data_IF_240477209220
#
_entry.id   IF_240477209220
#
_cell.length_a   1.000
_cell.length_b   1.000
_cell.length_c   1.000
_cell.angle_alpha   90.00
_cell.angle_beta   90.00
_cell.angle_gamma   90.00
#
_symmetry.space_group_name_H-M   'P 1'
#
loop_
_entity.id
_entity.type
_entity.pdbx_description
1 polymer ?
#
# COMPACT_ATOMS: atom_id res chain seq x y z
N UNK A 1 -10.95 -2.62 20.12
CA UNK A 1 -10.57 -3.97 19.74
C UNK A 1 -8.67 -4.35 20.54
N UNK A 2 -8.69 -5.81 20.52
CA UNK A 2 -7.73 -5.93 21.54
C UNK A 2 -6.49 -6.43 20.35
N UNK A 3 -5.39 -5.88 20.48
CA UNK A 3 -4.47 -6.52 19.54
C UNK A 3 -3.74 -8.09 20.25
N UNK A 4 -3.37 -8.79 19.16
CA UNK A 4 -2.57 -9.82 19.41
C UNK A 4 -1.55 -9.38 20.97
N UNK A 5 -1.21 -10.44 21.12
CA UNK A 5 -0.44 -10.21 22.81
C UNK A 5 1.03 -10.12 22.45
N UNK A 6 1.33 -10.12 21.33
CA UNK A 6 2.84 -9.94 20.91
C UNK A 6 2.75 -8.67 20.64
N UNK A 7 1.73 -7.88 20.33
CA UNK A 7 1.86 -6.54 20.49
C UNK A 7 1.81 -5.59 21.82
N UNK A 8 1.26 -6.30 22.85
CA UNK A 8 0.99 -5.49 24.51
C UNK A 8 2.45 -4.94 24.79
N UNK A 9 3.61 -5.61 24.65
CA UNK A 9 5.29 -5.20 25.28
C UNK A 9 5.63 -4.02 24.28
N UNK A 10 5.30 -3.41 23.57
CA UNK A 10 5.55 -2.74 22.55
C UNK A 10 5.10 -1.21 23.21
N UNK A 11 6.18 -0.33 23.81
CA UNK A 11 6.18 1.38 23.77
C UNK A 11 5.50 2.20 23.22
N UNK A 12 3.86 2.26 23.05
CA UNK A 12 3.02 3.46 21.78
C UNK A 12 3.96 4.21 21.57
N UNK A 13 4.94 4.94 21.87
CA UNK A 13 6.06 6.16 21.08
C UNK A 13 6.78 5.21 20.20
N UNK A 14 6.90 4.40 20.78
CA UNK A 14 8.35 3.60 20.16
C UNK A 14 7.72 3.11 18.95
N UNK A 15 6.56 2.72 18.61
CA UNK A 15 5.65 1.86 17.78
C UNK A 15 5.39 2.96 17.08
N UNK A 16 4.62 4.28 16.99
CA UNK A 16 4.67 5.61 15.86
C UNK A 16 6.33 5.71 16.02
N UNK A 17 6.88 5.43 16.40
CA UNK A 17 8.16 5.95 15.12
C UNK A 17 8.39 5.52 14.71
N UNK A 18 8.63 3.93 14.71
CA UNK A 18 9.08 2.64 13.70
C UNK A 18 8.01 3.06 13.06
N UNK A 19 6.92 3.20 12.81
CA UNK A 19 5.21 3.37 11.97
C UNK A 19 5.67 4.13 11.00
N UNK A 20 6.20 5.46 11.34
CA UNK A 20 6.59 6.18 10.32
C UNK A 20 8.00 6.06 9.55
N UNK A 21 8.66 5.32 10.29
CA UNK A 21 10.01 5.13 9.59
C UNK A 21 9.40 3.88 8.56
N UNK A 22 8.89 2.83 8.80
CA UNK A 22 8.32 2.38 7.97
C UNK A 22 7.43 2.60 6.39
N UNK A 23 6.78 3.60 7.08
CA UNK A 23 6.14 3.81 5.60
C UNK A 23 6.96 5.08 4.90
N UNK A 24 7.45 5.54 5.64
CA UNK A 24 8.92 6.81 5.08
C UNK A 24 10.00 6.11 4.23
N UNK A 25 10.09 4.48 4.86
CA UNK A 25 11.16 3.96 3.82
C UNK A 25 10.61 3.30 2.41
N UNK A 26 9.40 2.83 2.98
CA UNK A 26 8.17 2.37 1.59
C UNK A 26 8.01 3.21 0.36
N UNK A 27 7.70 4.59 1.10
CA UNK A 27 7.98 5.57 0.11
C UNK A 27 9.03 6.16 -0.38
N UNK A 28 10.22 6.29 0.58
CA UNK A 28 11.42 6.74 -0.32
C UNK A 28 11.78 5.80 -1.68
N UNK A 29 12.11 6.53 -2.95
CA UNK A 29 12.24 5.76 -4.03
C UNK A 29 10.88 4.74 -4.59
N UNK A 30 10.36 5.23 -4.25
CA UNK A 30 8.48 4.24 -4.26
C UNK A 30 8.96 2.98 -4.39
N UNK A 31 9.36 2.34 -3.01
CA UNK A 31 10.34 1.14 -2.62
C UNK A 31 8.78 -0.57 -2.86
N UNK A 32 7.64 0.48 -2.40
CA UNK A 32 6.20 -0.56 -2.42
C UNK A 32 5.86 -0.71 -4.06
N UNK A 33 6.96 0.09 -5.06
CA UNK A 33 6.89 -0.81 -6.26
C UNK A 33 6.97 -2.19 -6.39
N UNK A 34 7.91 -2.43 -5.73
CA UNK A 34 8.81 -3.94 -6.11
C UNK A 34 7.49 -4.60 -5.30
N UNK A 35 7.16 -5.78 -6.43
CA UNK A 35 6.14 -6.49 -5.80
C UNK A 35 6.61 -7.81 -5.21
N UNK A 36 8.08 -8.02 -5.42
CA UNK A 36 8.53 -9.03 -4.52
C UNK A 36 8.65 -8.70 -2.79
N UNK A 37 8.68 -7.28 -2.71
CA UNK A 37 9.24 -6.96 -1.27
C UNK A 37 8.42 -7.29 -0.14
N UNK A 38 8.75 -8.02 0.84
CA UNK A 38 8.80 -8.26 1.97
C UNK A 38 9.55 -7.38 3.23
N UNK A 39 8.11 -8.38 4.32
CA UNK A 39 8.91 -8.45 5.52
C UNK A 39 9.93 -8.26 6.15
N UNK A 40 10.71 -9.05 5.62
CA UNK A 40 11.86 -9.92 6.10
C UNK A 40 12.94 -8.51 5.29
N UNK A 41 12.81 -8.05 4.17
CA UNK A 41 13.71 -7.11 3.68
C UNK A 41 13.52 -5.81 4.57
N UNK A 42 12.54 -5.34 4.83
CA UNK A 42 11.87 -4.57 4.92
C UNK A 42 12.80 -4.06 6.42
N UNK A 43 12.41 -5.29 7.64
CA UNK A 43 12.85 -6.10 8.47
C UNK A 43 14.56 -5.48 8.41
N UNK A 44 15.17 -6.20 7.61
CA UNK A 44 16.53 -5.64 7.51
C UNK A 44 16.98 -4.37 7.08
N UNK A 45 16.55 -3.83 6.33
CA UNK A 45 16.70 -2.53 6.05
C UNK A 45 16.67 -1.44 7.25
N UNK A 46 16.03 -1.69 8.29
CA UNK A 46 15.69 -1.16 9.42
C UNK A 46 16.20 -1.32 10.22
N UNK A 47 17.31 -2.56 10.43
CA UNK A 47 17.66 -3.03 11.64
C UNK A 47 16.88 -3.32 12.68
N UNK A 48 15.47 -4.47 12.46
CA UNK A 48 14.84 -5.01 13.23
C UNK A 48 14.34 -6.30 12.86
N UNK A 49 12.72 -6.92 13.32
CA UNK A 49 13.19 -8.39 12.56
C UNK A 49 11.52 -7.91 12.51
N UNK A 50 10.86 -8.80 11.13
CA UNK A 50 9.35 -9.51 10.73
C UNK A 50 8.52 -9.43 12.20
N UNK A 51 8.80 -10.03 13.23
CA UNK A 51 7.72 -10.10 14.52
C UNK A 51 7.35 -8.47 14.99
N UNK A 52 8.51 -7.62 14.63
CA UNK A 52 8.47 -6.47 15.44
C UNK A 52 7.87 -5.75 13.87
N UNK A 53 8.08 -5.49 12.74
CA UNK A 53 7.01 -5.03 11.66
C UNK A 53 5.96 -5.00 11.79
N UNK A 54 5.55 -6.53 11.84
CA UNK A 54 4.19 -6.96 12.44
C UNK A 54 3.47 -6.38 13.11
N UNK A 55 3.79 -6.33 14.68
CA UNK A 55 3.59 -5.89 15.76
C UNK A 55 3.16 -4.12 15.40
N UNK A 56 3.90 -3.95 15.02
CA UNK A 56 4.04 -1.86 14.96
C UNK A 56 3.04 -1.61 13.99
N UNK A 57 2.79 -2.58 12.28
CA UNK A 57 1.93 -1.95 11.31
C UNK A 57 0.54 -2.61 12.17
N UNK A 58 0.42 -3.62 12.73
CA UNK A 58 -0.96 -4.16 13.37
C UNK A 58 -1.39 -2.80 14.59
N UNK A 59 -0.85 -2.52 15.05
CA UNK A 59 -1.24 -1.57 16.59
C UNK A 59 -1.37 -0.43 15.82
N UNK A 60 -0.74 0.25 14.46
CA UNK A 60 -1.11 1.42 13.73
C UNK A 60 -2.32 1.62 12.88
N UNK A 61 -2.15 0.18 12.51
CA UNK A 61 -3.44 0.42 11.34
C UNK A 61 -4.72 -1.34 11.51
N UNK A 62 -4.41 -1.88 12.44
CA UNK A 62 -5.19 -2.81 12.93
C UNK A 62 -5.26 -3.44 11.51
N UNK A 63 -4.42 -3.93 10.93
CA UNK A 63 -4.28 -4.47 9.44
C UNK A 63 -2.39 -5.29 9.35
N UNK A 64 -2.39 -5.86 8.11
CA UNK A 64 -1.16 -6.35 8.00
C UNK A 64 -0.50 -5.65 7.34
N UNK A 65 0.82 -6.08 7.26
CA UNK A 65 1.90 -5.72 6.27
C UNK A 65 1.33 -5.66 4.88
N UNK A 66 0.93 -7.02 4.31
CA UNK A 66 0.85 -6.85 2.85
C UNK A 66 -0.57 -6.16 2.74
N UNK A 67 -1.45 -5.30 3.44
CA UNK A 67 -2.45 -4.58 3.51
C UNK A 67 -1.79 -3.15 3.21
N UNK A 68 -0.58 -3.13 4.13
CA UNK A 68 -0.16 -2.01 3.93
C UNK A 68 0.70 -1.24 2.72
N UNK A 69 1.21 -2.48 2.46
CA UNK A 69 1.79 -2.41 1.02
C UNK A 69 0.47 -1.88 0.14
N UNK A 70 -0.10 -2.42 0.25
CA UNK A 70 -1.87 -2.06 -0.71
C UNK A 70 -2.61 -1.00 -0.94
N UNK A 71 -2.01 -0.38 0.32
CA UNK A 71 -2.55 0.86 0.35
C UNK A 71 -1.72 2.29 -0.34
N UNK A 72 -0.55 1.85 -0.32
CA UNK A 72 0.65 2.66 -0.66
C UNK A 72 0.40 2.38 -2.50
N UNK A 73 0.58 1.29 -2.59
CA UNK A 73 0.57 0.70 -4.21
C UNK A 73 -0.66 1.33 -4.73
N UNK A 74 -2.00 1.37 -4.18
CA UNK A 74 -3.16 1.59 -4.80
C UNK A 74 -3.50 2.99 -4.93
N UNK A 75 -2.99 3.81 -4.01
CA UNK A 75 -2.89 5.09 -3.89
C UNK A 75 -2.27 6.04 -5.24
N UNK A 76 -0.62 5.13 -5.54
CA UNK A 76 -0.14 5.61 -6.82
C UNK A 76 -0.79 5.33 -8.19
N UNK A 77 -1.68 3.80 -8.25
CA UNK A 77 -2.44 3.63 -9.17
C UNK A 77 -3.23 4.28 -9.26
N UNK A 78 -4.11 5.15 -8.49
CA UNK A 78 -5.20 6.19 -8.57
C UNK A 78 -4.98 7.17 -9.38
N UNK A 79 -3.61 7.33 -8.73
CA UNK A 79 -2.89 8.78 -9.36
C UNK A 79 -2.62 8.63 -11.08
N UNK A 80 -2.15 7.61 -11.42
CA UNK A 80 -1.55 7.12 -12.71
C UNK A 80 -2.76 6.95 -13.34
N UNK A 81 -4.37 6.35 -13.05
CA UNK A 81 -4.95 5.99 -13.49
C UNK A 81 -5.48 7.63 -14.05
N UNK A 82 -5.34 8.24 -13.33
CA UNK A 82 -6.26 9.52 -13.44
C UNK A 82 -5.24 10.82 -14.70
N UNK A 83 -3.96 10.79 -13.67
CA UNK A 83 -3.06 12.07 -15.10
C UNK A 83 -2.24 11.07 -15.86
N UNK A 84 -2.96 9.80 -16.55
CA UNK A 84 -2.26 9.41 -17.89
C UNK A 84 -3.43 8.56 -18.49
N UNK A 85 -3.12 8.59 -19.71
CA UNK A 85 -4.25 7.63 -21.02
C UNK A 85 -3.10 6.59 -21.33
N UNK A 86 -1.72 6.75 -21.31
CA UNK A 86 -0.40 6.01 -22.55
C UNK A 86 -1.00 4.71 -21.73
N UNK A 87 -1.45 4.44 -20.50
CA UNK A 87 -1.17 2.85 -19.50
C UNK A 87 -2.24 2.54 -19.56
N UNK A 88 -2.44 1.18 -19.62
CA UNK A 88 -3.68 0.37 -19.20
C UNK A 88 -3.45 -0.07 -17.91
N UNK A 89 -4.91 -0.31 -17.32
CA UNK A 89 -5.09 -0.65 -15.99
C UNK A 89 -4.10 -1.50 -15.64
N UNK A 90 -3.51 -2.70 -16.68
CA UNK A 90 -2.84 -3.84 -16.04
C UNK A 90 -1.63 -3.12 -16.14
N UNK A 91 -0.92 -2.49 -16.88
CA UNK A 91 0.21 -2.10 -17.19
C UNK A 91 0.85 -0.97 -15.61
N UNK A 92 -0.94 0.10 -15.38
CA UNK A 92 -0.46 0.99 -14.08
C UNK A 92 -0.41 -0.58 -12.96
N UNK A 93 -1.01 -1.55 -12.68
CA UNK A 93 -1.03 -2.56 -11.57
C UNK A 93 0.51 -3.03 -11.58
N UNK A 94 1.04 -3.37 -12.59
CA UNK A 94 2.39 -3.87 -12.45
C UNK A 94 3.07 -2.32 -12.30
N UNK A 95 3.36 -1.40 -12.79
CA UNK A 95 3.74 -0.01 -12.42
C UNK A 95 4.05 0.54 -10.87
N UNK A 96 2.77 -0.25 -10.42
CA UNK A 96 2.69 0.97 -8.92
C UNK A 96 2.86 -0.56 -7.77
N UNK A 97 3.14 -1.92 -8.55
CA UNK A 97 3.63 -3.00 -7.46
C UNK A 97 2.85 -4.49 -7.42
N UNK A 98 1.99 -4.18 -7.68
CA UNK A 98 0.82 -4.96 -7.51
C UNK A 98 1.72 -6.40 -8.53
N UNK A 99 1.66 -7.76 -7.58
CA UNK A 99 2.31 -9.11 -8.82
C UNK A 99 1.04 -9.50 -9.52
N UNK A 100 0.26 -8.95 -9.63
CA UNK A 100 -0.93 -9.52 -10.57
C UNK A 100 -1.81 -8.79 -10.82
N UNK A 101 -2.78 -8.69 -12.18
CA UNK A 101 -3.85 -7.97 -12.28
C UNK A 101 -4.90 -8.10 -11.33
N UNK A 102 -5.12 -9.43 -11.14
CA UNK A 102 -6.32 -10.21 -10.11
C UNK A 102 -5.94 -9.53 -8.90
N UNK A 103 -4.82 -8.90 -8.50
CA UNK A 103 -4.53 -8.73 -6.51
C UNK A 103 -4.75 -6.98 -6.64
N UNK A 104 -4.61 -6.36 -7.79
CA UNK A 104 -5.09 -4.93 -8.11
C UNK A 104 -6.23 -4.78 -8.13
N UNK A 105 -7.18 -5.65 -9.05
CA UNK A 105 -8.49 -5.67 -9.41
C UNK A 105 -9.28 -6.15 -7.90
N UNK A 106 -8.46 -6.95 -7.36
CA UNK A 106 -9.37 -7.25 -6.41
C UNK A 106 -9.24 -5.84 -4.78
N UNK A 107 -8.04 -5.37 -4.86
CA UNK A 107 -7.69 -4.66 -4.00
C UNK A 107 -8.74 -2.94 -4.01
N UNK A 108 -8.78 -2.96 -5.83
CA UNK A 108 -9.70 -1.82 -6.33
C UNK A 108 -10.96 -1.56 -6.29
N UNK A 109 -11.66 -2.72 -6.86
CA UNK A 109 -12.77 -2.82 -6.29
C UNK A 109 -13.34 -3.00 -4.72
N UNK A 110 -12.49 -3.75 -4.21
CA UNK A 110 -12.71 -3.19 -2.66
C UNK A 110 -13.15 -1.90 -2.16
N UNK A 111 -12.48 -1.09 -3.15
CA UNK A 111 -12.30 0.46 -2.51
C UNK A 111 -13.24 1.03 -2.85
N UNK A 112 -13.15 0.73 -4.29
CA UNK A 112 -13.93 2.13 -5.07
C UNK A 112 -15.72 1.06 -5.43
N UNK A 113 -15.58 -0.36 -5.65
CA UNK A 113 -16.79 -0.98 -5.59
C UNK A 113 -17.07 -0.64 -7.45
N UNK A 114 -16.03 -0.24 -8.41
CA UNK A 114 -15.95 0.08 -9.73
C UNK A 114 -14.52 -0.36 -10.23
N UNK A 115 -14.93 -1.13 -11.53
CA UNK A 115 -13.41 -1.35 -12.12
C UNK A 115 -12.59 0.26 -12.40
N UNK A 116 -11.20 -0.38 -12.39
CA UNK A 116 -9.94 0.60 -12.60
C UNK A 116 -10.55 1.25 -13.97
N UNK A 117 -10.44 0.79 -14.78
CA UNK A 117 -10.86 1.77 -16.74
C UNK A 117 -12.85 2.82 -15.70
N UNK A 118 -13.87 2.25 -15.67
CA UNK A 118 -14.59 3.02 -14.95
C UNK A 118 -14.21 4.35 -14.51
N UNK A 119 -13.47 3.78 -12.87
CA UNK A 119 -12.78 5.05 -12.34
C UNK A 119 -11.79 5.85 -13.16
N UNK A 120 -11.53 5.61 -14.03
CA UNK A 120 -10.41 6.61 -15.36
C UNK A 120 -11.59 7.23 -15.70
N UNK A 121 -12.53 6.93 -16.51
CA UNK A 121 -13.64 7.66 -16.98
C UNK A 121 -14.38 8.44 -16.66
N UNK A 122 -14.79 8.01 -15.04
CA UNK A 122 -15.17 8.66 -14.12
C UNK A 122 -14.25 10.31 -13.82
N UNK A 123 -13.57 10.08 -13.48
CA UNK A 123 -12.56 11.14 -13.12
C UNK A 123 -12.28 12.20 -14.57
N UNK A 124 -12.18 11.59 -16.07
CA UNK A 124 -11.80 12.11 -16.92
C UNK A 124 -12.88 13.44 -17.18
N UNK A 125 -14.43 12.61 -16.76
CA UNK A 125 -15.43 13.49 -17.21
C UNK A 125 -15.63 14.21 -16.33
N UNK A 126 -15.31 14.50 -15.48
CA UNK A 126 -15.46 15.26 -14.06
C UNK A 126 -14.30 16.33 -14.41
N UNK A 127 -13.22 16.28 -14.73
CA UNK A 127 -12.09 17.06 -15.33
C UNK A 127 -12.46 17.95 -16.91
N UNK A 128 -13.07 17.33 -17.06
CA UNK A 128 -13.73 17.81 -18.85
C UNK A 128 -15.19 18.97 -18.36
N UNK A 129 -15.87 18.92 -17.41
CA UNK A 129 -17.20 19.40 -16.89
C UNK A 129 -16.64 20.65 -16.15
N UNK A 130 -15.34 20.99 -16.01
CA UNK A 130 -14.76 21.52 -14.84
C UNK A 130 -14.07 23.29 -16.13
#
# INVERSE_FOLDING_TARGET
MQHPAYCQRIDPKRSKKLFAEICSTLKKGKLYRNPKLTAQELATLLKTNTRYIAAVVQLNTNDNFSNLLNTFRLADAEQMLIASSEYSAEEIALMSGFGSRQSFYKVFVKKHGIAPSQFRIQHREQTFKE
#
